data_IF_724151121480
#
_entry.id   IF_724151121480
#
_cell.length_a   1.000
_cell.length_b   1.000
_cell.length_c   1.000
_cell.angle_alpha   90.00
_cell.angle_beta   90.00
_cell.angle_gamma   90.00
#
_symmetry.space_group_name_H-M   'P 1'
#
loop_
_entity.id
_entity.type
_entity.pdbx_description
1 polymer ?
#
# COMPACT_ATOMS: atom_id res chain seq x y z
N UNK A 1 1.88 19.48 1.28
CA UNK A 1 0.83 18.47 1.11
C UNK A 1 1.74 17.50 1.43
N UNK A 2 1.57 17.25 3.11
CA UNK A 2 2.36 16.43 3.79
C UNK A 2 2.12 16.59 5.32
N UNK A 3 0.72 15.51 5.15
CA UNK A 3 0.29 15.57 6.24
C UNK A 3 -0.73 13.94 6.53
N UNK A 4 -0.01 13.11 6.38
CA UNK A 4 -0.70 11.98 6.17
C UNK A 4 -0.01 10.83 7.66
N UNK A 5 0.65 11.61 8.57
CA UNK A 5 1.22 10.64 9.47
C UNK A 5 0.92 11.54 11.20
N UNK A 6 0.39 12.51 10.99
CA UNK A 6 0.33 13.25 12.21
C UNK A 6 -0.96 12.91 13.45
N UNK A 7 -1.59 11.94 13.42
CA UNK A 7 -2.42 10.93 13.71
C UNK A 7 -2.54 9.49 12.95
N UNK A 8 -1.34 8.84 13.64
CA UNK A 8 -2.38 7.12 13.57
C UNK A 8 -2.84 6.50 12.82
N UNK A 9 -3.14 7.21 11.48
CA UNK A 9 -4.43 6.39 10.28
C UNK A 9 -3.32 5.82 9.77
N UNK A 10 -3.20 4.40 10.17
CA UNK A 10 -2.64 3.53 9.35
C UNK A 10 -3.59 3.22 8.52
N UNK A 11 -4.90 3.10 8.66
CA UNK A 11 -6.02 3.01 7.54
C UNK A 11 -6.27 4.22 6.31
N UNK A 12 -5.37 5.28 6.59
CA UNK A 12 -5.47 6.31 5.58
C UNK A 12 -4.06 5.88 4.77
N UNK A 13 -2.99 5.31 5.42
CA UNK A 13 -1.70 4.62 4.55
C UNK A 13 -2.79 3.67 3.55
N UNK A 14 -3.12 2.68 3.75
CA UNK A 14 -3.65 1.69 3.28
C UNK A 14 -4.78 1.56 2.10
N UNK A 15 -5.47 3.34 2.60
CA UNK A 15 -6.41 3.30 1.35
C UNK A 15 -5.34 4.24 0.71
N UNK A 16 -4.52 5.29 0.98
CA UNK A 16 -3.96 5.65 0.03
C UNK A 16 -3.41 4.47 -0.90
N UNK A 17 -2.25 3.33 -0.59
CA UNK A 17 -2.36 2.84 -1.57
C UNK A 17 -2.51 1.89 -2.27
N UNK A 18 -4.24 1.81 -1.71
CA UNK A 18 -5.36 1.04 -2.36
C UNK A 18 -5.73 2.21 -3.41
N UNK A 19 -5.78 3.62 -3.71
CA UNK A 19 -6.17 3.93 -4.53
C UNK A 19 -5.25 4.11 -5.54
N UNK A 20 -3.76 4.30 -5.49
CA UNK A 20 -2.80 4.51 -6.18
C UNK A 20 -2.90 2.93 -6.92
N UNK A 21 -3.09 1.94 -6.59
CA UNK A 21 -2.60 0.38 -6.70
C UNK A 21 -4.37 0.10 -7.72
N UNK A 22 -5.17 0.90 -7.54
CA UNK A 22 -6.39 0.45 -8.39
C UNK A 22 -6.34 1.53 -9.88
N UNK A 23 -5.64 2.84 -9.88
CA UNK A 23 -5.36 3.57 -10.85
C UNK A 23 -3.98 2.66 -11.73
N UNK A 24 -3.26 1.72 -11.06
CA UNK A 24 -2.23 1.52 -11.71
C UNK A 24 -2.78 0.29 -12.48
N UNK A 25 -3.73 -0.30 -11.84
CA UNK A 25 -4.05 -1.75 -12.25
C UNK A 25 -3.56 -2.85 -11.28
N UNK A 26 -5.11 -3.14 -10.18
CA UNK A 26 -4.78 -4.27 -9.46
C UNK A 26 -4.04 -5.49 -10.07
N UNK A 27 -4.46 -6.10 -11.18
CA UNK A 27 -3.84 -6.76 -12.03
C UNK A 27 -2.03 -7.27 -11.76
N UNK A 28 -1.48 -5.92 -12.43
CA UNK A 28 -0.19 -5.79 -12.45
C UNK A 28 0.40 -5.32 -11.05
N UNK A 29 -0.11 -4.50 -10.20
CA UNK A 29 -0.11 -4.61 -8.75
C UNK A 29 0.39 -5.86 -8.42
N UNK A 30 -0.55 -6.92 -7.88
CA UNK A 30 -0.79 -8.04 -8.25
C UNK A 30 0.70 -9.28 -8.21
N UNK A 31 0.85 -8.83 -9.85
CA UNK A 31 2.15 -9.23 -10.24
C UNK A 31 3.39 -8.95 -9.51
N UNK A 32 3.48 -7.34 -9.99
CA UNK A 32 4.67 -6.94 -9.47
C UNK A 32 4.71 -6.93 -8.06
N UNK A 33 4.11 -7.01 -7.29
CA UNK A 33 4.94 -7.05 -5.89
C UNK A 33 4.77 -8.54 -5.78
N UNK A 34 4.27 -9.80 -6.19
CA UNK A 34 4.51 -11.21 -6.02
C UNK A 34 2.90 -11.65 -4.77
N UNK A 35 2.06 -11.05 -4.63
CA UNK A 35 1.49 -11.07 -4.17
C UNK A 35 0.18 -11.90 -5.07
N UNK A 36 -0.71 -12.87 -4.40
CA UNK A 36 -2.17 -13.28 -5.09
C UNK A 36 -3.28 -12.04 -4.95
N UNK A 37 -4.01 -11.77 -5.86
CA UNK A 37 -4.93 -10.99 -6.58
C UNK A 37 -5.82 -10.59 -5.01
N UNK A 38 -6.21 -11.44 -4.31
CA UNK A 38 -7.09 -11.75 -3.37
C UNK A 38 -6.34 -11.74 -1.74
N UNK A 39 -5.00 -11.95 -1.72
CA UNK A 39 -4.02 -11.45 -0.85
C UNK A 39 -3.90 -9.75 -0.87
N UNK A 40 -3.56 -9.24 -2.26
CA UNK A 40 -3.60 -7.58 -2.45
C UNK A 40 -4.73 -6.99 -2.01
N UNK A 41 -5.63 -7.68 -2.45
CA UNK A 41 -7.34 -6.74 -2.10
C UNK A 41 -7.18 -6.73 -0.40
N UNK A 42 -6.89 -8.13 0.22
CA UNK A 42 -7.77 -8.06 1.45
C UNK A 42 -6.30 -7.07 2.57
N UNK A 43 -4.97 -7.22 2.15
CA UNK A 43 -4.07 -6.06 2.61
C UNK A 43 -4.12 -4.79 2.44
N UNK A 44 -5.43 -4.21 1.13
CA UNK A 44 -5.20 -2.72 0.99
C UNK A 44 -6.86 -2.70 1.32
N UNK A 45 -7.85 -3.28 1.81
CA UNK A 45 -8.74 -3.01 2.81
C UNK A 45 -8.89 -2.28 3.81
N UNK A 46 -10.22 -1.29 3.86
CA UNK A 46 -10.37 -0.91 4.96
C UNK A 46 -10.32 -1.90 6.17
N UNK A 47 -9.55 -1.21 7.14
CA UNK A 47 -9.46 -1.46 8.77
C UNK A 47 -8.21 -3.31 8.65
N UNK A 48 -7.47 -3.22 7.36
CA UNK A 48 -6.62 -4.32 7.35
C UNK A 48 -5.55 -3.98 8.36
N UNK A 49 -4.57 -4.92 8.92
CA UNK A 49 -3.28 -4.62 9.33
C UNK A 49 -2.27 -5.75 8.65
N UNK A 50 -1.84 -5.36 7.58
CA UNK A 50 -1.15 -6.21 7.09
C UNK A 50 0.44 -5.85 7.52
N UNK A 51 0.89 -7.05 7.77
CA UNK A 51 2.55 -7.00 7.72
C UNK A 51 3.46 -5.88 7.09
N UNK A 52 4.03 -5.24 7.51
CA UNK A 52 5.26 -3.99 6.96
C UNK A 52 5.84 -4.85 5.65
N UNK A 53 6.58 -6.01 5.45
CA UNK A 53 6.42 -6.61 4.65
C UNK A 53 5.93 -6.43 3.18
N UNK A 54 4.39 -6.78 3.54
CA UNK A 54 3.46 -6.91 2.47
C UNK A 54 3.09 -5.28 2.17
N UNK A 55 3.13 -4.47 3.06
CA UNK A 55 3.37 -2.80 2.73
C UNK A 55 4.44 -2.14 1.67
N UNK A 56 5.52 -3.06 2.20
CA UNK A 56 6.99 -2.38 1.58
C UNK A 56 6.69 -3.21 -0.32
N UNK A 57 6.50 -4.49 -0.21
CA UNK A 57 6.36 -5.26 -1.76
C UNK A 57 5.10 -4.34 -2.38
N UNK A 58 4.08 -4.40 -2.13
CA UNK A 58 3.58 -3.24 -2.51
C UNK A 58 4.08 -1.50 -2.89
N UNK A 59 4.30 -0.95 -2.02
CA UNK A 59 5.21 0.11 -2.65
C UNK A 59 6.18 0.20 -3.42
N UNK A 60 7.27 -0.54 -2.97
CA UNK A 60 8.14 -1.08 -4.35
C UNK A 60 7.42 -1.92 -5.81
N UNK A 61 6.43 -2.47 -6.05
CA UNK A 61 5.16 -2.75 -6.87
C UNK A 61 5.19 -1.63 -7.40
N UNK A 62 4.10 -0.49 -6.53
CA UNK A 62 3.67 0.87 -7.33
C UNK A 62 5.08 1.83 -8.05
N UNK A 63 6.32 1.50 -7.85
CA UNK A 63 7.20 2.41 -7.81
C UNK A 63 7.89 3.54 -7.03
N UNK A 64 7.25 3.38 -5.58
CA UNK A 64 7.27 4.72 -4.44
C UNK A 64 8.24 3.80 -4.06
N UNK A 65 8.85 4.95 -2.87
CA UNK A 65 9.92 4.22 -2.26
C UNK A 65 9.72 5.50 -0.45
N UNK A 66 9.89 4.55 0.62
CA UNK A 66 10.05 5.01 1.58
C UNK A 66 10.99 5.63 2.06
N UNK A 67 10.71 7.19 2.72
CA UNK A 67 11.97 8.14 3.38
C UNK A 67 11.55 8.08 4.72
N UNK A 68 12.57 8.46 5.55
CA UNK A 68 12.57 8.85 6.64
C UNK A 68 13.50 10.10 6.76
N UNK A 69 12.84 10.66 7.29
CA UNK A 69 13.45 12.20 7.71
C UNK A 69 13.64 12.53 9.53
N UNK A 70 14.30 13.27 9.79
CA UNK A 70 15.09 13.18 11.04
C UNK A 70 14.69 14.86 11.36
#
# INVERSE_FOLDING_TARGET
MSQVLEDGDNDELIRSLGHIAKAKGMAVVAKDSGLGRESLYKALSPGSQPRFETITKVINALGLKISIHT
#
